data_IF_235316843530
#
_entry.id   IF_235316843530
#
_cell.length_a   1.000
_cell.length_b   1.000
_cell.length_c   1.000
_cell.angle_alpha   90.00
_cell.angle_beta   90.00
_cell.angle_gamma   90.00
#
_symmetry.space_group_name_H-M   'P 1'
#
loop_
_entity.id
_entity.type
_entity.pdbx_description
1 polymer ?
#
# COMPACT_ATOMS: atom_id res chain seq x y z
N UNK A 1 -39.26 28.79 2.25
CA UNK A 1 -38.89 27.46 2.47
C UNK A 1 -37.62 26.56 1.83
N UNK A 2 -36.71 26.60 2.70
CA UNK A 2 -35.24 26.71 1.68
C UNK A 2 -34.87 25.25 2.19
N UNK A 3 -34.74 23.91 1.39
CA UNK A 3 -34.71 22.66 1.24
C UNK A 3 -33.27 22.90 1.96
N UNK A 4 -32.57 22.33 2.80
CA UNK A 4 -31.75 21.56 3.58
C UNK A 4 -31.17 20.66 2.26
N UNK A 5 -31.07 20.65 1.29
CA UNK A 5 -29.84 19.93 0.97
C UNK A 5 -28.97 19.11 1.70
N UNK A 6 -29.13 17.62 2.48
CA UNK A 6 -28.30 16.95 2.96
C UNK A 6 -27.08 16.32 1.92
N UNK A 7 -25.99 17.40 1.40
CA UNK A 7 -24.77 17.01 1.01
C UNK A 7 -24.24 15.85 1.56
N UNK A 8 -24.48 14.38 0.84
CA UNK A 8 -23.76 13.51 1.24
C UNK A 8 -22.47 14.09 1.34
N UNK A 9 -22.20 13.14 2.97
CA UNK A 9 -20.96 13.52 3.66
C UNK A 9 -20.25 12.12 2.66
N UNK A 10 -19.02 13.17 2.25
CA UNK A 10 -17.96 12.26 1.14
C UNK A 10 -17.09 11.54 2.23
N UNK A 11 -17.57 9.99 2.63
CA UNK A 11 -16.57 9.24 3.26
C UNK A 11 -15.28 9.17 2.15
N UNK A 12 -14.82 9.66 1.50
CA UNK A 12 -13.87 8.98 0.54
C UNK A 12 -12.79 10.20 1.14
N UNK A 13 -12.98 11.21 1.66
CA UNK A 13 -11.20 11.42 2.34
C UNK A 13 -10.79 11.03 3.45
N UNK A 14 -9.67 10.60 3.59
CA UNK A 14 -8.95 10.59 4.84
C UNK A 14 -9.32 11.10 6.03
N UNK A 15 -9.54 10.55 7.28
CA UNK A 15 -9.54 11.50 7.95
C UNK A 15 -8.75 12.02 8.81
N UNK A 16 -8.40 13.11 9.05
CA UNK A 16 -7.53 13.78 9.53
C UNK A 16 -7.64 13.94 10.69
N UNK A 17 -6.56 12.82 11.39
CA UNK A 17 -7.03 12.30 12.70
C UNK A 17 -5.71 13.67 13.87
N UNK A 18 -4.86 13.80 13.21
CA UNK A 18 -3.75 14.20 14.16
C UNK A 18 -3.54 15.80 13.52
N UNK A 19 -4.23 16.89 14.36
CA UNK A 19 -3.96 18.37 14.48
C UNK A 19 -4.73 18.80 13.09
N UNK A 20 -5.92 17.93 12.49
CA UNK A 20 -6.83 18.17 10.76
C UNK A 20 -5.81 17.92 9.87
N UNK A 21 -4.58 17.65 9.80
CA UNK A 21 -3.72 17.63 8.82
C UNK A 21 -2.88 16.51 8.26
N UNK A 22 -2.90 15.52 9.10
CA UNK A 22 -2.18 14.27 9.27
C UNK A 22 -3.44 13.18 9.69
N UNK A 23 -3.26 11.92 8.61
CA UNK A 23 -4.24 11.28 8.73
C UNK A 23 -3.76 9.87 9.21
N UNK A 24 -4.69 8.53 10.20
CA UNK A 24 -4.02 7.55 10.59
C UNK A 24 -2.87 7.00 9.53
N UNK A 25 -3.07 6.87 8.29
CA UNK A 25 -2.78 5.83 7.69
C UNK A 25 -1.04 6.38 7.25
N UNK A 26 -0.99 7.83 6.97
CA UNK A 26 0.58 8.81 6.68
C UNK A 26 1.27 8.93 8.11
N UNK A 27 0.85 8.80 9.09
CA UNK A 27 1.28 8.86 10.70
C UNK A 27 1.49 7.56 10.76
N UNK A 28 0.94 6.15 10.67
CA UNK A 28 1.63 4.96 10.20
C UNK A 28 2.48 4.60 9.36
N UNK A 29 2.46 5.19 8.27
CA UNK A 29 3.91 4.96 7.43
C UNK A 29 4.58 5.72 7.38
N UNK A 30 4.91 7.02 8.11
CA UNK A 30 5.91 7.99 9.31
C UNK A 30 6.40 6.80 10.32
N UNK A 31 5.77 6.18 11.12
CA UNK A 31 6.12 5.87 12.27
C UNK A 31 6.68 4.72 12.06
N UNK A 32 6.71 3.95 11.09
CA UNK A 32 7.47 2.67 10.41
C UNK A 32 8.49 2.70 9.64
N UNK A 33 8.21 3.92 8.65
CA UNK A 33 9.64 4.33 8.23
C UNK A 33 10.59 4.86 9.05
N UNK A 34 10.14 5.80 10.18
CA UNK A 34 11.24 6.24 11.16
C UNK A 34 11.39 4.88 11.88
N UNK A 35 10.93 4.24 12.64
CA UNK A 35 11.33 3.15 13.11
C UNK A 35 12.53 2.47 12.46
N UNK A 36 12.37 2.32 11.04
CA UNK A 36 12.79 0.80 10.45
C UNK A 36 14.00 1.72 10.39
N UNK A 37 14.15 3.12 9.81
CA UNK A 37 15.25 4.00 10.10
C UNK A 37 16.02 4.05 10.81
N UNK A 38 15.62 4.44 12.20
CA UNK A 38 16.35 4.21 13.19
C UNK A 38 16.89 3.01 13.81
N UNK A 39 16.69 1.68 13.49
CA UNK A 39 16.81 0.23 14.03
C UNK A 39 18.11 0.10 12.57
N UNK A 40 17.90 0.34 11.80
CA UNK A 40 18.93 -0.30 10.57
C UNK A 40 19.75 1.37 10.92
N UNK A 41 19.93 1.75 11.13
CA UNK A 41 21.35 3.18 11.73
C UNK A 41 21.68 2.59 12.84
N UNK A 42 21.11 2.29 13.52
CA UNK A 42 22.09 2.03 14.69
C UNK A 42 22.37 0.70 14.95
N UNK A 43 21.86 -0.62 13.95
CA UNK A 43 22.49 -1.48 13.63
C UNK A 43 24.16 -0.74 13.02
N UNK A 44 23.79 -0.56 11.71
CA UNK A 44 24.78 -0.01 10.81
C UNK A 44 25.71 0.58 11.72
N UNK A 45 25.51 1.34 12.63
CA UNK A 45 26.72 2.27 13.56
C UNK A 45 27.23 1.06 14.07
N UNK A 46 26.99 0.11 14.79
CA UNK A 46 27.29 -0.96 15.58
C UNK A 46 28.17 -1.68 14.88
N UNK A 47 27.92 -1.91 13.48
CA UNK A 47 28.95 -2.88 12.55
C UNK A 47 29.93 -2.13 11.99
N UNK A 48 29.65 -1.00 11.23
CA UNK A 48 31.13 -0.38 10.71
C UNK A 48 31.32 0.84 11.67
N UNK A 49 30.82 1.62 12.82
CA UNK A 49 31.10 2.31 13.82
C UNK A 49 31.54 3.84 12.63
N UNK A 50 30.84 3.72 11.69
CA UNK A 50 30.84 5.16 10.34
C UNK A 50 29.50 5.87 10.60
N UNK A 51 30.02 6.64 11.52
CA UNK A 51 28.54 7.20 11.66
C UNK A 51 27.54 7.95 10.45
N UNK A 52 28.66 8.86 9.10
CA UNK A 52 28.23 9.28 8.28
C UNK A 52 27.02 8.10 7.56
N UNK A 53 28.00 6.80 7.15
CA UNK A 53 27.36 5.56 6.09
C UNK A 53 26.22 5.27 6.86
N UNK A 54 25.97 5.27 8.10
CA UNK A 54 24.82 4.93 8.94
C UNK A 54 23.39 5.77 9.10
N UNK A 55 23.86 7.01 9.09
CA UNK A 55 22.89 8.26 8.76
C UNK A 55 22.22 8.15 7.55
N UNK A 56 23.18 8.31 6.65
CA UNK A 56 23.03 7.90 4.91
C UNK A 56 21.61 6.48 4.60
N UNK A 57 21.80 5.60 5.00
CA UNK A 57 21.50 4.07 5.35
C UNK A 57 20.01 4.46 5.95
N UNK A 58 19.87 5.12 6.88
CA UNK A 58 19.13 5.40 7.98
C UNK A 58 18.03 6.50 7.09
N UNK A 59 18.20 7.23 6.20
CA UNK A 59 17.18 8.07 5.60
C UNK A 59 16.51 7.26 4.56
N UNK A 60 17.02 6.39 4.10
CA UNK A 60 16.38 5.59 3.12
C UNK A 60 15.22 4.90 3.26
N UNK A 61 14.77 4.08 4.46
CA UNK A 61 13.47 4.05 4.82
C UNK A 61 12.32 5.12 5.44
N UNK A 62 13.30 5.60 6.21
CA UNK A 62 12.39 7.32 6.43
C UNK A 62 11.51 8.10 5.36
N UNK A 63 12.44 8.28 3.98
CA UNK A 63 11.78 8.50 2.82
C UNK A 63 10.85 7.84 2.13
N UNK A 64 10.90 6.43 2.22
CA UNK A 64 10.23 5.24 1.44
C UNK A 64 9.21 5.55 2.36
N UNK A 65 9.29 5.63 3.71
CA UNK A 65 7.59 5.65 4.34
C UNK A 65 6.89 7.07 3.93
N UNK A 66 8.19 8.00 3.60
CA UNK A 66 7.54 9.63 3.71
C UNK A 66 6.83 9.74 2.38
N UNK A 67 7.33 8.89 1.63
CA UNK A 67 6.87 8.79 0.11
C UNK A 67 5.57 7.89 -0.09
N UNK A 68 5.55 6.48 0.72
CA UNK A 68 4.19 6.02 0.87
C UNK A 68 2.98 6.53 1.69
N UNK A 69 3.48 7.60 2.54
CA UNK A 69 2.54 8.07 3.00
C UNK A 69 1.84 9.82 2.08
N UNK A 70 2.88 10.26 1.44
CA UNK A 70 2.23 11.79 1.26
C UNK A 70 2.26 11.54 -0.90
N UNK A 71 2.99 10.34 -1.19
CA UNK A 71 3.19 10.76 -2.83
C UNK A 71 1.65 10.12 -3.10
N UNK A 72 1.30 11.30 -4.50
CA UNK A 72 -0.35 10.90 -5.05
C UNK A 72 0.22 10.34 -6.50
N UNK A 73 -0.29 9.22 -6.77
CA UNK A 73 0.22 9.09 -8.62
C UNK A 73 -1.12 9.61 -9.43
N UNK A 74 -0.60 10.63 -10.02
CA UNK A 74 -1.82 11.23 -10.69
C UNK A 74 -2.57 10.49 -11.76
N UNK A 75 -1.55 9.68 -12.23
CA UNK A 75 -2.06 8.61 -13.30
C UNK A 75 -3.26 8.11 -13.14
N UNK A 76 -3.39 7.53 -11.75
CA UNK A 76 -4.20 6.64 -11.29
C UNK A 76 -5.19 7.21 -10.00
N UNK A 77 -4.96 8.53 -10.17
CA UNK A 77 -5.99 9.11 -8.62
C UNK A 77 -5.73 8.38 -7.51
N UNK A 78 -4.79 7.85 -7.04
CA UNK A 78 -4.68 6.78 -5.75
C UNK A 78 -2.77 7.19 -5.16
N UNK A 79 -3.52 7.15 -3.51
CA UNK A 79 -1.84 7.16 -3.21
C UNK A 79 -0.78 5.93 -3.31
N UNK A 80 0.36 6.09 -3.22
CA UNK A 80 1.19 5.62 -3.70
C UNK A 80 1.11 4.13 -2.72
N UNK A 81 0.95 4.00 -1.36
CA UNK A 81 0.63 2.54 -0.94
C UNK A 81 -0.47 2.00 -1.73
N UNK A 82 -1.95 2.69 -1.85
CA UNK A 82 -2.94 1.75 -2.41
C UNK A 82 -2.24 1.24 -4.04
N UNK A 83 -1.79 1.88 -4.23
CA UNK A 83 -1.00 1.62 -5.75
C UNK A 83 -0.22 0.29 -5.90
N UNK A 84 0.91 0.39 -4.50
CA UNK A 84 1.84 -0.50 -4.23
C UNK A 84 0.76 -2.12 -3.60
N UNK A 85 0.38 -2.35 -2.87
CA UNK A 85 -0.90 -2.63 -2.56
C UNK A 85 -1.55 -3.46 -3.29
N UNK A 86 -2.42 -2.76 -4.61
CA UNK A 86 -2.65 -3.23 -5.38
C UNK A 86 -2.00 -4.09 -6.51
N UNK A 87 -0.77 -3.17 -6.77
CA UNK A 87 -0.22 -3.96 -7.56
C UNK A 87 0.72 -5.38 -7.09
N UNK A 88 1.23 -5.47 -5.95
CA UNK A 88 1.38 -6.85 -4.81
C UNK A 88 0.06 -7.67 -5.24
N UNK A 89 -0.88 -7.23 -4.82
CA UNK A 89 -1.93 -8.29 -4.88
C UNK A 89 -2.49 -8.81 -6.16
N UNK A 90 -2.13 -8.24 -7.28
CA UNK A 90 -2.31 -8.24 -8.72
C UNK A 90 -1.10 -9.36 -8.90
N UNK A 91 0.31 -8.94 -8.51
CA UNK A 91 1.37 -10.55 -8.66
C UNK A 91 1.39 -11.54 -8.13
N UNK A 92 1.10 -11.52 -7.40
CA UNK A 92 0.26 -12.81 -6.02
C UNK A 92 -0.95 -13.27 -6.23
N UNK A 93 -1.99 -12.71 -6.78
CA UNK A 93 -3.04 -13.37 -7.05
C UNK A 93 -3.01 -14.62 -8.09
N UNK A 94 -2.72 -15.68 -8.00
CA UNK A 94 -3.08 -17.14 -8.50
C UNK A 94 -4.38 -16.64 -9.75
N UNK A 95 -3.66 -17.09 -10.97
CA UNK A 95 -4.35 -16.63 -11.60
C UNK A 95 -5.26 -17.97 -12.36
N UNK A 96 -5.84 -18.52 -11.30
CA UNK A 96 -7.24 -19.44 -11.26
C UNK A 96 -8.04 -19.12 -12.45
N UNK A 97 -7.83 -19.14 -13.72
CA UNK A 97 -8.96 -19.28 -14.40
C UNK A 97 -9.98 -19.90 -14.49
N UNK A 98 -11.36 -19.61 -14.22
CA UNK A 98 -12.29 -20.97 -14.04
C UNK A 98 -12.44 -21.57 -15.08
N UNK A 99 -12.76 -20.11 -15.78
CA UNK A 99 -12.94 -20.75 -17.96
C UNK A 99 -12.10 -21.94 -18.46
N UNK A 100 -11.11 -22.65 -17.94
CA UNK A 100 -9.89 -23.55 -18.48
C UNK A 100 -10.27 -25.05 -17.35
N UNK A 101 -11.14 -25.10 -16.67
CA UNK A 101 -11.51 -26.14 -15.67
C UNK A 101 -12.97 -26.78 -16.32
N UNK A 102 -13.90 -25.85 -16.97
CA UNK A 102 -15.42 -25.90 -17.49
C UNK A 102 -15.18 -26.60 -18.49
N UNK A 103 -14.26 -26.22 -19.49
CA UNK A 103 -14.21 -26.76 -20.92
C UNK A 103 -13.25 -28.35 -20.59
N UNK A 104 -12.85 -28.59 -19.59
CA UNK A 104 -12.21 -30.10 -19.47
C UNK A 104 -13.46 -31.00 -19.05
N UNK A 105 -14.17 -30.55 -17.98
CA UNK A 105 -15.21 -30.97 -17.49
C UNK A 105 -16.19 -31.45 -18.62
N UNK A 106 -16.64 -30.38 -19.62
CA UNK A 106 -17.59 -30.79 -20.66
C UNK A 106 -17.08 -31.96 -21.40
N UNK A 107 -15.70 -31.49 -21.78
CA UNK A 107 -15.24 -32.62 -22.73
C UNK A 107 -15.02 -34.31 -22.00
N UNK A 108 -14.90 -34.38 -20.28
CA UNK A 108 -14.93 -35.66 -19.76
C UNK A 108 -16.22 -36.23 -19.52
N UNK A 109 -17.24 -34.69 -19.82
CA UNK A 109 -18.88 -35.41 -19.63
C UNK A 109 -19.38 -36.10 -21.28
N UNK A 110 -18.73 -35.89 -22.23
CA UNK A 110 -19.46 -36.69 -23.28
C UNK A 110 -18.68 -37.72 -23.82
N UNK A 111 -17.92 -38.50 -22.99
CA UNK A 111 -17.38 -39.17 -23.52
C UNK A 111 -17.95 -40.69 -22.85
N UNK A 112 -18.81 -40.21 -21.71
CA UNK A 112 -19.49 -41.16 -21.03
C UNK A 112 -20.93 -41.84 -21.11
N UNK A 113 -21.61 -41.12 -22.51
CA UNK A 113 -22.65 -41.33 -23.32
C UNK A 113 -22.70 -42.26 -24.32
N UNK A 114 -21.88 -43.38 -24.61
CA UNK A 114 -21.93 -44.47 -26.03
C UNK A 114 -22.92 -45.49 -24.87
#
# INVERSE_FOLDING_TARGET
MGGTYHLPMQPEGEDKIIGGMLSLRQFAFLLVGFVLGALLGVLLLKLTKLIFVAVLISLLPSILGAYMAFWRIEKHDMTADQYWRFRLLYQYRDRKYPYRQDRLVSLIGHSKGV
#
